data_IF_154795309634
#
_entry.id   IF_154795309634
#
_cell.length_a   1.000
_cell.length_b   1.000
_cell.length_c   1.000
_cell.angle_alpha   90.00
_cell.angle_beta   90.00
_cell.angle_gamma   90.00
#
_symmetry.space_group_name_H-M   'P 1'
#
loop_
_entity.id
_entity.type
_entity.pdbx_description
1 polymer ?
#
# COMPACT_ATOMS: atom_id res chain seq x y z
N UNK A 1 -3.90 -1.96 1.74
CA UNK A 1 -3.39 -1.31 3.28
C UNK A 1 -4.21 -2.72 4.15
N UNK A 2 -3.02 -3.22 5.58
CA UNK A 2 -3.68 -4.21 6.16
C UNK A 2 -2.72 -4.28 7.47
N UNK A 3 -3.37 -4.42 8.44
CA UNK A 3 -2.73 -4.31 9.96
C UNK A 3 -2.46 -6.21 10.21
N UNK A 4 -1.21 -6.27 10.57
CA UNK A 4 -1.27 -7.93 11.04
C UNK A 4 -0.98 -7.90 12.78
N UNK A 5 -0.64 -8.95 12.98
CA UNK A 5 -0.62 -9.73 14.23
C UNK A 5 1.08 -9.70 14.78
N UNK A 6 1.63 -8.75 13.71
CA UNK A 6 3.18 -8.71 14.70
C UNK A 6 3.27 -6.88 14.97
N UNK A 7 2.04 -6.78 14.99
CA UNK A 7 2.16 -4.99 15.45
C UNK A 7 2.25 -4.11 14.33
N UNK A 8 2.46 -4.27 13.04
CA UNK A 8 2.62 -3.19 11.73
C UNK A 8 1.60 -3.44 11.10
N UNK A 9 1.58 -1.53 10.53
CA UNK A 9 0.67 -1.50 9.05
C UNK A 9 1.43 -1.43 8.35
N UNK A 10 0.79 -2.52 7.10
CA UNK A 10 1.45 -2.98 5.95
C UNK A 10 1.02 -1.77 5.01
N UNK A 11 1.98 -1.29 4.05
CA UNK A 11 1.03 -0.06 3.04
C UNK A 11 1.75 -0.11 1.60
N UNK A 12 0.90 -0.60 0.61
CA UNK A 12 1.71 -0.67 -1.38
C UNK A 12 1.65 0.65 -1.27
N UNK A 13 2.94 1.49 -1.98
CA UNK A 13 3.01 2.51 -2.75
C UNK A 13 3.44 2.08 -4.36
N UNK A 14 1.77 2.08 -4.68
CA UNK A 14 1.85 1.46 -6.21
C UNK A 14 1.74 2.74 -7.87
N UNK A 15 2.16 3.92 -6.99
CA UNK A 15 2.04 4.97 -8.03
C UNK A 15 0.77 5.21 -8.59
N UNK A 16 -0.53 4.94 -7.90
CA UNK A 16 -1.58 4.79 -8.55
C UNK A 16 -1.88 6.01 -9.97
N UNK A 17 -1.45 7.45 -9.12
CA UNK A 17 -1.20 8.84 -10.12
C UNK A 17 -1.06 8.64 -11.05
N UNK A 18 0.34 7.85 -11.72
CA UNK A 18 0.72 7.73 -12.93
C UNK A 18 0.19 6.74 -13.98
N UNK A 19 -0.86 5.77 -13.23
CA UNK A 19 -1.57 5.08 -14.37
C UNK A 19 -2.45 5.69 -15.35
N UNK A 20 -2.31 5.14 -16.43
CA UNK A 20 -3.13 5.51 -17.57
C UNK A 20 -4.15 6.24 -17.37
N UNK A 21 -5.25 6.15 -16.50
CA UNK A 21 -6.11 6.64 -15.89
C UNK A 21 -6.32 7.85 -15.69
N UNK A 22 -5.41 8.19 -15.16
CA UNK A 22 -4.89 9.80 -14.28
C UNK A 22 -3.65 10.42 -15.77
N UNK A 23 -3.41 10.13 -16.86
CA UNK A 23 -1.93 10.55 -17.62
C UNK A 23 -2.16 10.35 -18.74
N UNK A 24 -3.84 10.39 -18.99
CA UNK A 24 -4.27 11.04 -20.35
C UNK A 24 -3.62 9.31 -21.16
N UNK A 25 -4.07 8.13 -20.72
CA UNK A 25 -4.01 7.24 -21.55
C UNK A 25 -2.13 6.88 -21.31
N UNK A 26 -0.97 7.36 -20.94
CA UNK A 26 -0.04 6.98 -21.13
C UNK A 26 0.44 6.32 -19.14
N UNK A 27 0.60 5.39 -19.71
CA UNK A 27 1.52 4.51 -18.19
C UNK A 27 2.60 5.31 -17.66
N UNK A 28 2.86 6.20 -17.06
CA UNK A 28 4.20 6.42 -16.54
C UNK A 28 4.71 5.83 -15.25
N UNK A 29 4.22 4.74 -14.72
CA UNK A 29 4.80 4.15 -13.26
C UNK A 29 6.06 3.70 -13.45
N UNK A 30 6.46 3.17 -12.43
CA UNK A 30 7.96 2.32 -12.68
C UNK A 30 7.80 1.52 -11.54
N UNK A 31 8.62 0.39 -11.76
CA UNK A 31 8.69 -0.98 -11.54
C UNK A 31 10.28 -0.64 -10.59
N UNK A 32 10.09 -1.73 -9.22
CA UNK A 32 9.33 -2.09 -8.69
C UNK A 32 8.64 -1.30 -7.90
N UNK A 33 7.50 -1.49 -7.09
CA UNK A 33 6.60 -1.20 -6.17
C UNK A 33 7.14 -1.12 -4.84
N UNK A 34 6.55 -0.25 -4.37
CA UNK A 34 7.39 -0.59 -2.47
C UNK A 34 6.63 -0.85 -1.93
N UNK A 35 6.81 -1.74 -0.58
CA UNK A 35 5.81 -2.35 0.35
C UNK A 35 6.55 -1.48 1.61
N UNK A 36 6.20 -1.15 2.56
CA UNK A 36 6.53 -0.02 3.51
C UNK A 36 5.52 -0.87 4.62
N UNK A 37 6.54 -0.87 6.01
CA UNK A 37 5.84 -1.12 7.08
C UNK A 37 5.75 -0.15 7.95
N UNK A 38 5.05 0.25 9.07
CA UNK A 38 5.53 1.39 10.39
C UNK A 38 4.80 0.18 11.51
N UNK A 39 5.59 0.71 12.29
CA UNK A 39 5.53 -0.02 13.74
C UNK A 39 4.34 0.48 14.42
N UNK A 40 2.99 -0.28 15.18
CA UNK A 40 1.93 1.10 15.63
C UNK A 40 1.87 0.17 16.79
N UNK A 41 0.90 0.96 17.70
CA UNK A 41 0.30 0.65 18.59
C UNK A 41 -1.08 -0.23 19.12
N UNK A 42 -1.23 -0.99 17.95
CA UNK A 42 -2.57 -1.52 17.88
C UNK A 42 -2.16 -3.30 17.26
N UNK A 43 -3.36 -3.58 17.39
CA UNK A 43 -2.97 -4.88 16.36
C UNK A 43 -4.61 -4.88 15.76
N UNK A 44 -4.44 -6.25 14.64
CA UNK A 44 -6.00 -6.41 13.71
C UNK A 44 -7.20 -6.69 14.69
N UNK A 45 -8.38 -5.82 14.19
CA UNK A 45 -9.84 -6.59 14.65
C UNK A 45 -9.84 -8.11 14.04
N UNK A 46 -10.45 -9.05 15.07
CA UNK A 46 -10.74 -10.34 14.99
C UNK A 46 -12.01 -10.28 15.49
N UNK A 47 -13.18 -10.36 14.01
CA UNK A 47 -14.36 -10.40 13.87
C UNK A 47 -14.28 -12.33 14.37
N UNK A 48 -15.67 -12.59 15.30
CA UNK A 48 -15.95 -14.35 15.39
C UNK A 48 -17.65 -14.33 14.75
#
# INVERSE_FOLDING_TARGET
MSIATDGYLYVTANQLHRQPTYQRGQDLRRKPYALFRTRIDAGPVLLR
#
